data_IF_946244448884
#
_entry.id   IF_946244448884
#
_cell.length_a   1.000
_cell.length_b   1.000
_cell.length_c   1.000
_cell.angle_alpha   90.00
_cell.angle_beta   90.00
_cell.angle_gamma   90.00
#
_symmetry.space_group_name_H-M   'P 1'
#
loop_
_entity.id
_entity.type
_entity.pdbx_description
1 polymer ?
#
# COMPACT_ATOMS: atom_id res chain seq x y z
N UNK A 1 2.26 -10.98 -10.46
CA UNK A 1 3.29 -10.61 -10.03
C UNK A 1 3.53 -11.08 -8.54
N UNK A 2 3.29 -10.59 -7.31
CA UNK A 2 3.68 -11.12 -5.87
C UNK A 2 2.94 -12.54 -5.55
N UNK A 3 1.81 -12.93 -5.61
CA UNK A 3 1.44 -14.13 -5.89
C UNK A 3 2.30 -14.79 -6.40
N UNK A 4 2.80 -14.91 -7.96
CA UNK A 4 3.90 -15.86 -9.03
C UNK A 4 4.95 -16.00 -8.21
N UNK A 5 5.62 -14.69 -7.59
CA UNK A 5 6.90 -14.96 -7.14
C UNK A 5 6.32 -15.47 -5.13
N UNK A 6 5.23 -15.89 -4.71
CA UNK A 6 5.34 -16.58 -3.55
C UNK A 6 4.93 -18.73 -4.15
N UNK A 7 4.16 -18.04 -5.27
CA UNK A 7 4.00 -19.55 -6.28
C UNK A 7 5.36 -20.17 -6.39
N UNK A 8 6.64 -19.66 -6.84
CA UNK A 8 8.25 -19.69 -6.89
C UNK A 8 8.54 -20.31 -5.52
N UNK A 9 8.54 -19.12 -4.56
CA UNK A 9 9.15 -19.76 -3.03
C UNK A 9 8.70 -21.06 -2.92
N UNK A 10 6.85 -21.28 -2.77
CA UNK A 10 6.43 -22.20 -2.52
C UNK A 10 6.91 -23.85 -3.27
N UNK A 11 7.23 -23.40 -4.43
CA UNK A 11 7.71 -24.63 -5.29
C UNK A 11 9.00 -24.92 -5.01
N UNK A 12 9.84 -24.16 -4.77
CA UNK A 12 11.45 -24.74 -4.52
C UNK A 12 11.45 -25.02 -3.07
N UNK A 13 10.64 -24.55 -2.00
CA UNK A 13 10.79 -25.34 -0.26
C UNK A 13 10.10 -26.51 -0.68
N UNK A 14 8.76 -26.80 -1.37
CA UNK A 14 8.59 -28.07 -1.64
C UNK A 14 9.67 -29.02 -2.17
N UNK A 15 10.13 -29.24 -3.37
CA UNK A 15 11.28 -29.37 -4.14
C UNK A 15 12.01 -29.96 -2.92
N UNK A 16 12.98 -28.87 -1.95
CA UNK A 16 14.29 -28.78 -1.12
C UNK A 16 14.31 -29.68 -0.05
N UNK A 17 12.69 -29.05 0.59
CA UNK A 17 11.30 -30.29 1.46
C UNK A 17 11.72 -31.47 1.32
N UNK A 18 11.05 -32.16 0.26
CA UNK A 18 10.91 -33.21 -0.47
C UNK A 18 12.00 -34.08 -0.40
N UNK A 19 13.52 -33.00 -0.75
CA UNK A 19 14.96 -34.13 -0.81
C UNK A 19 15.06 -33.94 0.20
N UNK A 20 15.26 -33.05 1.17
CA UNK A 20 15.90 -33.36 2.87
C UNK A 20 14.82 -34.75 3.32
N UNK A 21 13.73 -34.68 3.08
CA UNK A 21 12.94 -35.79 3.73
C UNK A 21 13.29 -37.10 3.06
N UNK A 22 13.81 -37.04 2.13
CA UNK A 22 14.31 -38.32 1.06
C UNK A 22 15.72 -38.70 1.80
N UNK A 23 16.43 -38.00 2.32
CA UNK A 23 17.63 -38.26 2.98
C UNK A 23 17.61 -38.42 4.49
N UNK A 24 16.51 -38.43 4.94
CA UNK A 24 15.82 -38.79 6.23
C UNK A 24 16.45 -37.69 7.25
N UNK A 25 16.73 -36.43 6.70
CA UNK A 25 17.62 -35.61 7.41
C UNK A 25 15.88 -34.49 8.18
N UNK A 26 15.41 -35.10 8.92
CA UNK A 26 14.07 -34.61 8.98
C UNK A 26 13.98 -32.86 9.41
N UNK A 27 15.38 -32.60 10.59
CA UNK A 27 15.75 -31.26 10.90
C UNK A 27 15.86 -29.77 9.31
N UNK A 28 16.64 -30.80 8.39
CA UNK A 28 16.96 -29.86 7.80
C UNK A 28 15.75 -29.76 7.09
N UNK A 29 14.88 -30.77 6.56
CA UNK A 29 13.31 -30.55 6.17
C UNK A 29 12.53 -29.49 6.77
N UNK A 30 12.72 -29.69 7.76
CA UNK A 30 11.70 -28.35 9.06
C UNK A 30 12.62 -27.23 8.94
N UNK A 31 13.62 -26.54 8.80
CA UNK A 31 13.99 -25.71 8.49
C UNK A 31 13.91 -25.27 7.35
N UNK A 32 13.98 -25.77 6.05
CA UNK A 32 13.56 -25.37 4.62
C UNK A 32 11.77 -25.02 4.94
N UNK A 33 11.12 -25.84 5.28
CA UNK A 33 9.56 -25.54 5.48
C UNK A 33 9.49 -24.03 6.28
N UNK A 34 10.23 -23.35 7.37
CA UNK A 34 10.16 -22.70 8.20
C UNK A 34 10.26 -21.28 7.43
N UNK A 35 11.54 -21.60 6.79
CA UNK A 35 12.31 -20.70 5.74
C UNK A 35 11.27 -20.15 4.84
N UNK A 36 11.18 -21.17 3.98
CA UNK A 36 9.47 -21.15 3.07
C UNK A 36 8.71 -19.93 3.46
N UNK A 37 8.22 -20.49 4.46
CA UNK A 37 7.11 -19.79 5.63
C UNK A 37 7.12 -18.41 5.53
N UNK A 38 8.67 -17.95 5.84
CA UNK A 38 8.32 -16.85 6.15
C UNK A 38 9.03 -16.13 4.77
N UNK A 39 9.65 -16.29 3.97
CA UNK A 39 9.67 -16.14 2.57
C UNK A 39 8.62 -15.62 1.90
N UNK A 40 7.61 -16.27 2.32
CA UNK A 40 6.22 -16.43 1.78
C UNK A 40 5.51 -15.30 2.13
N UNK A 41 5.62 -15.18 3.63
CA UNK A 41 5.11 -14.12 4.24
C UNK A 41 5.47 -12.90 4.12
N UNK A 42 6.56 -12.80 4.36
CA UNK A 42 7.72 -11.46 3.66
C UNK A 42 6.90 -10.98 2.41
N UNK A 43 6.82 -11.58 1.23
CA UNK A 43 6.59 -11.30 -0.58
C UNK A 43 4.53 -11.12 -0.21
N UNK A 44 3.82 -12.02 0.51
CA UNK A 44 2.87 -11.35 0.30
C UNK A 44 2.57 -9.92 1.15
N UNK A 45 3.26 -10.12 2.32
CA UNK A 45 2.80 -8.61 3.41
C UNK A 45 2.91 -7.73 2.12
N UNK A 46 2.21 -7.01 2.33
CA UNK A 46 2.37 -5.10 1.47
C UNK A 46 3.00 -4.67 2.19
N UNK A 47 4.13 -4.56 3.00
CA UNK A 47 4.62 -3.53 3.55
C UNK A 47 4.96 -2.34 2.55
N UNK A 48 4.76 -1.32 3.02
CA UNK A 48 4.92 -0.05 2.53
C UNK A 48 4.11 0.14 1.32
N UNK A 49 2.98 -0.08 1.18
CA UNK A 49 1.95 0.18 0.12
C UNK A 49 1.25 1.77 1.01
N UNK A 50 1.37 2.19 0.19
CA UNK A 50 0.16 3.42 0.41
C UNK A 50 -1.34 2.94 0.25
N UNK A 51 -2.11 3.21 1.12
CA UNK A 51 -3.54 3.08 0.87
C UNK A 51 -4.32 4.24 1.41
N UNK A 52 -4.97 4.36 0.75
CA UNK A 52 -5.78 5.64 0.01
C UNK A 52 -7.43 5.49 0.40
N UNK A 53 -7.70 5.65 1.68
CA UNK A 53 -9.48 5.73 1.73
C UNK A 53 -9.89 6.41 1.32
N UNK A 54 -11.02 7.51 1.41
CA UNK A 54 -11.83 8.40 1.59
C UNK A 54 -13.37 8.30 2.17
N UNK A 55 -13.60 8.93 2.74
CA UNK A 55 -15.31 9.13 3.40
C UNK A 55 -15.45 10.55 3.46
N UNK A 56 -16.58 10.81 4.28
CA UNK A 56 -17.25 12.23 4.74
C UNK A 56 -16.52 13.00 5.54
N UNK A 57 -15.68 12.49 6.28
CA UNK A 57 -14.67 13.38 7.07
C UNK A 57 -13.20 13.87 6.43
N UNK A 58 -12.62 13.08 5.59
CA UNK A 58 -11.60 13.28 4.94
C UNK A 58 -10.83 12.67 4.00
N UNK A 59 -9.68 12.36 3.90
CA UNK A 59 -9.17 11.18 2.79
C UNK A 59 -8.14 11.11 4.42
N UNK A 60 -8.30 9.26 4.34
CA UNK A 60 -7.21 8.47 5.52
C UNK A 60 -5.96 8.02 4.54
N UNK A 61 -5.31 8.20 4.73
CA UNK A 61 -3.92 7.70 4.39
C UNK A 61 -3.10 6.64 5.40
N UNK A 62 -2.60 5.40 4.66
CA UNK A 62 -2.27 4.35 5.80
C UNK A 62 -1.20 4.00 4.72
N UNK A 63 0.27 3.62 5.51
CA UNK A 63 1.56 3.02 4.59
C UNK A 63 2.09 2.35 6.01
N UNK A 64 1.69 0.90 6.30
CA UNK A 64 2.63 0.55 6.79
C UNK A 64 3.74 0.44 6.88
N UNK A 65 4.66 0.62 7.98
CA UNK A 65 3.89 0.36 9.56
C UNK A 65 3.63 1.90 9.89
N UNK A 66 3.79 2.75 9.58
CA UNK A 66 3.60 4.15 10.19
C UNK A 66 1.41 4.21 10.60
N UNK A 67 1.18 4.54 11.21
CA UNK A 67 -0.46 5.07 11.93
C UNK A 67 -0.85 5.52 10.79
N UNK A 68 -2.10 5.21 10.55
CA UNK A 68 -2.87 5.93 9.53
C UNK A 68 -3.05 7.55 10.06
N UNK A 69 -3.05 8.49 8.91
CA UNK A 69 -3.09 9.90 9.11
C UNK A 69 -4.54 10.12 8.57
N UNK A 70 -5.26 10.82 9.08
CA UNK A 70 -6.45 11.34 8.87
C UNK A 70 -6.36 13.00 8.36
N UNK A 71 -6.70 13.36 6.70
CA UNK A 71 -6.70 14.26 6.37
C UNK A 71 -8.16 14.95 6.46
N UNK A 72 -8.14 16.24 6.75
CA UNK A 72 -9.55 16.25 6.70
C UNK A 72 -10.06 17.41 5.59
N UNK A 73 -11.15 17.62 5.15
CA UNK A 73 -11.58 18.34 3.97
C UNK A 73 -10.90 19.60 3.85
N UNK A 74 -11.12 20.24 5.37
CA UNK A 74 -11.26 21.71 5.95
C UNK A 74 -9.23 21.76 5.21
N UNK A 75 -8.41 20.79 5.64
CA UNK A 75 -7.23 21.26 5.61
C UNK A 75 -6.41 21.27 3.89
N UNK A 76 -8.14 21.22 2.98
CA UNK A 76 -6.88 20.90 1.65
C UNK A 76 -6.87 22.24 1.39
N UNK A 77 -5.12 22.28 0.38
CA UNK A 77 -5.12 23.60 0.41
C UNK A 77 -5.21 23.83 -1.46
N UNK A 78 -4.17 22.77 -2.08
CA UNK A 78 -4.35 22.33 -3.34
C UNK A 78 -4.10 21.71 -4.29
N UNK A 79 -4.58 21.45 -5.25
CA UNK A 79 -4.16 19.90 -6.39
C UNK A 79 -3.25 20.71 -7.41
N UNK A 80 -2.13 19.66 -7.56
CA UNK A 80 -1.03 20.11 -8.58
C UNK A 80 -1.14 18.71 -9.35
N UNK A 81 -0.96 18.45 -10.63
CA UNK A 81 -1.44 17.73 -12.13
C UNK A 81 0.69 17.63 -12.41
N UNK A 82 0.80 16.15 -12.36
CA UNK A 82 1.80 16.09 -13.27
C UNK A 82 1.51 14.91 -14.43
N UNK A 83 2.87 14.58 -15.50
CA UNK A 83 2.83 13.50 -15.83
C UNK A 83 2.69 12.28 -14.89
N UNK A 84 2.88 11.96 -13.82
CA UNK A 84 2.84 10.99 -12.89
C UNK A 84 1.29 10.58 -11.99
N UNK A 85 0.82 11.78 -11.35
CA UNK A 85 -0.22 11.69 -11.15
C UNK A 85 -0.59 12.96 -10.39
N UNK A 86 -1.64 12.78 -9.22
CA UNK A 86 -2.18 14.01 -8.90
C UNK A 86 -1.74 14.26 -7.03
N UNK A 87 -0.41 15.59 -7.11
CA UNK A 87 -0.38 15.65 -5.86
C UNK A 87 -1.24 17.03 -5.12
N UNK A 88 -1.73 16.46 -3.47
CA UNK A 88 -2.57 17.08 -2.95
C UNK A 88 -1.80 17.50 -1.65
N UNK A 89 -1.73 18.84 -1.80
CA UNK A 89 -1.23 19.41 -0.79
C UNK A 89 -2.00 20.00 0.53
N UNK A 90 -1.87 19.79 1.55
CA UNK A 90 -2.87 20.06 2.78
C UNK A 90 -1.78 20.60 3.91
N UNK A 91 -2.20 21.20 4.66
CA UNK A 91 -1.79 21.94 6.15
C UNK A 91 -1.29 20.83 6.91
N UNK A 92 -1.03 19.63 6.95
CA UNK A 92 -0.59 18.62 7.58
C UNK A 92 0.52 17.84 6.71
N UNK A 93 0.80 17.47 5.29
CA UNK A 93 1.03 16.49 4.58
C UNK A 93 0.67 16.59 3.41
N UNK A 94 1.38 16.24 2.44
CA UNK A 94 1.10 15.75 1.08
C UNK A 94 0.97 14.75 0.63
N UNK A 95 0.51 14.33 0.04
CA UNK A 95 0.01 13.03 -0.73
C UNK A 95 -0.10 13.09 -2.19
N UNK A 96 0.43 11.39 -2.57
CA UNK A 96 -0.02 11.68 -4.32
C UNK A 96 -1.04 10.45 -4.32
N UNK A 97 -1.83 10.47 -5.64
CA UNK A 97 -2.24 9.51 -5.98
C UNK A 97 -2.00 9.55 -7.59
N UNK A 98 -1.53 8.25 -8.15
CA UNK A 98 -1.33 8.00 -9.74
C UNK A 98 -2.73 8.28 -10.47
N UNK A 99 -2.09 8.75 -12.30
CA UNK A 99 -3.66 9.04 -12.93
C UNK A 99 -4.63 8.06 -13.06
N UNK A 100 -3.86 6.84 -13.05
CA UNK A 100 -4.40 5.72 -13.23
C UNK A 100 -5.02 4.93 -12.39
N UNK A 101 -5.04 5.26 -10.93
CA UNK A 101 -5.72 4.74 -9.79
C UNK A 101 -6.27 6.41 -9.39
N UNK A 102 -6.43 7.43 -9.54
CA UNK A 102 -7.54 8.12 -8.99
C UNK A 102 -8.79 7.83 -9.38
N UNK A 103 -9.94 7.99 -8.22
CA UNK A 103 -11.55 7.75 -8.48
C UNK A 103 -11.49 9.31 -8.60
N UNK A 104 -12.20 9.19 -9.66
CA UNK A 104 -13.15 10.65 -10.46
C UNK A 104 -14.17 11.54 -9.21
N UNK A 105 -14.60 10.59 -8.74
CA UNK A 105 -15.71 10.88 -7.57
C UNK A 105 -14.47 11.91 -6.09
N UNK A 106 -13.61 10.99 -6.08
CA UNK A 106 -12.58 12.08 -4.85
C UNK A 106 -11.82 12.96 -5.50
N UNK A 107 -11.67 12.77 -7.20
CA UNK A 107 -11.04 13.87 -7.57
C UNK A 107 -12.02 15.13 -7.33
N UNK A 108 -13.27 15.20 -7.58
CA UNK A 108 -14.24 15.99 -7.67
C UNK A 108 -14.56 16.79 -6.26
N UNK A 109 -14.75 15.88 -5.37
CA UNK A 109 -14.94 16.25 -3.54
C UNK A 109 -13.68 17.06 -3.62
N UNK A 110 -12.27 16.89 -3.59
CA UNK A 110 -10.63 17.14 -3.17
C UNK A 110 -10.79 18.67 -4.39
N UNK A 111 -11.44 18.86 -5.17
CA UNK A 111 -11.84 20.02 -6.23
C UNK A 111 -12.64 20.77 -5.23
N UNK A 112 -13.91 20.67 -5.03
CA UNK A 112 -14.85 21.45 -4.33
C UNK A 112 -14.22 21.68 -2.75
N UNK A 113 -13.51 21.02 -2.32
CA UNK A 113 -13.14 21.50 -0.58
C UNK A 113 -11.96 22.19 -1.06
N UNK A 114 -11.43 22.27 -1.83
CA UNK A 114 -10.09 23.36 -2.11
C UNK A 114 -10.90 24.80 -2.36
N UNK A 115 -11.67 24.41 -3.41
CA UNK A 115 -12.84 25.90 -3.55
C UNK A 115 -13.44 26.31 -2.82
N UNK A 116 -14.23 25.32 -1.66
CA UNK A 116 -14.32 26.12 -0.26
C UNK A 116 -13.64 26.72 0.59
N UNK A 117 -12.77 25.67 0.84
CA UNK A 117 -11.20 26.85 2.00
C UNK A 117 -11.04 27.74 1.20
N UNK A 118 -10.61 28.14 0.14
CA UNK A 118 -10.71 29.32 -0.48
C UNK A 118 -11.14 30.44 -0.98
N UNK A 119 -12.95 30.16 -0.54
CA UNK A 119 -13.75 31.19 -0.42
C UNK A 119 -13.67 31.47 1.03
N UNK A 120 -13.54 30.59 1.77
CA UNK A 120 -13.80 30.73 3.87
C UNK A 120 -12.48 31.64 4.10
N UNK A 121 -10.99 32.05 3.75
CA UNK A 121 -9.94 32.73 3.56
C UNK A 121 -10.19 33.47 2.86
N UNK A 122 -11.11 34.32 2.12
CA UNK A 122 -11.25 35.44 1.65
C UNK A 122 -12.37 36.34 1.61
#
# INVERSE_FOLDING_TARGET
MKKIKALIYAALGFMMSLSAFRQENYLMAAGILFFVGCAIAITLTSIGRLQITWDELGVTISKKPKPPILLQWTDMQKLKVDHLGYHVITRQTNFRISKDKMPKELLKKIRSSIRENKAATS
#
